data_IF_485924834079
#
_entry.id   IF_485924834079
#
_cell.length_a   1.000
_cell.length_b   1.000
_cell.length_c   1.000
_cell.angle_alpha   90.00
_cell.angle_beta   90.00
_cell.angle_gamma   90.00
#
_symmetry.space_group_name_H-M   'P 1'
#
loop_
_entity.id
_entity.type
_entity.pdbx_description
1 polymer ?
#
# COMPACT_ATOMS: atom_id res chain seq x y z
N UNK A 1 12.87 -13.23 -17.19
CA UNK A 1 11.45 -13.84 -16.81
C UNK A 1 10.31 -13.98 -14.94
N UNK A 2 9.57 -13.61 -15.41
CA UNK A 2 8.96 -13.08 -14.34
C UNK A 2 9.31 -14.37 -13.13
N UNK A 3 8.91 -13.84 -11.54
CA UNK A 3 8.71 -14.53 -10.36
C UNK A 3 7.41 -14.82 -9.55
N UNK A 4 7.12 -16.03 -8.96
CA UNK A 4 5.71 -16.03 -8.02
C UNK A 4 6.38 -16.60 -7.09
N UNK A 5 5.37 -16.81 -5.65
CA UNK A 5 5.14 -17.10 -4.91
C UNK A 5 4.17 -16.66 -3.84
N UNK A 6 4.01 -17.60 -2.58
CA UNK A 6 2.71 -17.52 -1.94
C UNK A 6 3.19 -17.13 -0.31
N UNK A 7 2.98 -15.53 -0.17
CA UNK A 7 3.35 -15.39 1.45
C UNK A 7 2.38 -15.94 2.48
N UNK A 8 1.25 -15.92 1.86
CA UNK A 8 0.11 -16.40 2.92
C UNK A 8 0.08 -17.71 2.60
N UNK A 9 -0.87 -19.23 3.25
CA UNK A 9 -0.51 -19.99 3.02
C UNK A 9 -2.40 -20.07 2.72
N UNK A 10 -3.47 -19.51 2.97
CA UNK A 10 -4.97 -18.91 2.52
C UNK A 10 -5.02 -18.81 1.04
N UNK A 11 -6.11 -19.32 0.81
CA UNK A 11 -6.64 -18.88 -0.80
C UNK A 11 -6.87 -17.48 -1.16
N UNK A 12 -7.12 -16.95 -2.14
CA UNK A 12 -7.18 -15.58 -2.80
C UNK A 12 -8.73 -15.62 -3.05
N UNK A 13 -9.06 -14.03 -2.20
CA UNK A 13 -10.92 -13.87 -2.62
C UNK A 13 -10.74 -13.42 -3.57
N UNK A 14 -12.16 -13.41 -4.65
CA UNK A 14 -12.59 -12.71 -5.70
C UNK A 14 -12.95 -11.20 -4.81
N UNK A 15 -12.75 -10.15 -6.40
CA UNK A 15 -13.21 -9.24 -6.01
C UNK A 15 -14.75 -9.18 -6.51
N UNK A 16 -15.38 -8.29 -5.58
CA UNK A 16 -16.54 -8.05 -5.60
C UNK A 16 -17.05 -8.16 -7.20
N UNK A 17 -18.50 -8.61 -7.66
CA UNK A 17 -18.66 -8.74 -9.34
C UNK A 17 -18.93 -6.98 -9.05
N UNK A 18 -18.77 -6.36 -10.40
CA UNK A 18 -19.22 -4.81 -10.78
C UNK A 18 -20.74 -4.81 -11.25
N UNK A 19 -21.37 -4.63 -9.84
CA UNK A 19 -22.95 -4.59 -9.39
C UNK A 19 -23.28 -3.48 -10.90
N UNK A 20 -23.03 -2.72 -11.30
CA UNK A 20 -23.32 -1.39 -12.46
C UNK A 20 -22.21 -1.63 -13.71
N UNK A 21 -23.31 -1.50 -14.50
CA UNK A 21 -22.63 -1.32 -16.25
C UNK A 21 -22.47 0.57 -16.12
N UNK A 22 -21.76 1.04 -15.49
CA UNK A 22 -21.90 2.69 -15.47
C UNK A 22 -21.70 3.13 -16.85
N UNK A 23 -22.52 4.28 -17.26
CA UNK A 23 -22.94 4.80 -18.71
C UNK A 23 -21.58 5.97 -18.97
N UNK A 24 -20.98 6.62 -17.41
CA UNK A 24 -20.21 7.06 -18.21
C UNK A 24 -18.66 6.45 -19.03
N UNK A 25 -18.37 6.87 -19.72
CA UNK A 25 -16.70 7.04 -20.64
C UNK A 25 -15.61 6.31 -19.43
N UNK A 26 -14.99 5.00 -19.48
CA UNK A 26 -13.68 4.96 -18.65
C UNK A 26 -12.65 5.77 -18.11
N UNK A 27 -12.52 6.75 -19.31
CA UNK A 27 -11.67 7.89 -19.16
C UNK A 27 -12.03 8.88 -17.79
N UNK A 28 -13.03 9.46 -18.62
CA UNK A 28 -13.75 9.81 -17.85
C UNK A 28 -14.06 10.02 -16.13
N UNK A 29 -14.79 8.43 -15.89
CA UNK A 29 -14.56 7.94 -14.86
C UNK A 29 -13.75 7.63 -14.24
N UNK A 30 -12.66 7.37 -14.77
CA UNK A 30 -11.11 6.67 -13.99
C UNK A 30 -10.57 8.29 -13.43
N UNK A 31 -10.52 9.27 -14.13
CA UNK A 31 -9.92 10.86 -14.07
C UNK A 31 -10.94 11.09 -13.12
N UNK A 32 -12.21 11.21 -12.82
CA UNK A 32 -12.88 12.06 -11.63
C UNK A 32 -12.74 10.88 -10.62
N UNK A 33 -12.58 10.04 -10.50
CA UNK A 33 -12.66 9.32 -8.95
C UNK A 33 -11.26 8.70 -9.04
N UNK A 34 -9.98 9.08 -9.54
CA UNK A 34 -8.80 8.90 -9.31
C UNK A 34 -8.07 10.91 -8.71
N UNK A 35 -8.46 11.42 -9.31
CA UNK A 35 -7.79 12.63 -9.31
C UNK A 35 -8.74 13.39 -8.06
N UNK A 36 -9.60 13.12 -7.57
CA UNK A 36 -10.66 13.94 -6.30
C UNK A 36 -10.44 15.25 -5.60
N UNK A 37 -8.64 14.96 -5.24
CA UNK A 37 -7.90 16.31 -4.32
C UNK A 37 -7.50 16.68 -5.21
N UNK A 38 -7.34 16.60 -6.66
CA UNK A 38 -6.54 17.57 -7.80
C UNK A 38 -7.30 18.58 -8.41
N UNK A 39 -7.01 19.04 -9.46
CA UNK A 39 -7.39 19.97 -10.15
C UNK A 39 -8.07 19.38 -11.75
N UNK A 40 -7.60 18.38 -12.19
CA UNK A 40 -8.52 17.69 -13.48
C UNK A 40 -9.56 17.03 -12.74
N UNK A 41 -9.95 16.53 -11.00
CA UNK A 41 -11.43 16.05 -10.82
C UNK A 41 -12.68 17.45 -11.10
N UNK A 42 -12.12 18.78 -11.12
CA UNK A 42 -12.44 19.85 -10.63
C UNK A 42 -12.62 21.00 -11.69
N UNK A 43 -11.65 20.76 -12.94
CA UNK A 43 -11.75 22.03 -13.78
C UNK A 43 -11.52 20.93 -15.22
N UNK A 44 -11.27 19.83 -15.46
CA UNK A 44 -10.94 19.40 -16.88
C UNK A 44 -12.80 19.26 -17.58
N UNK A 45 -12.41 19.53 -18.68
CA UNK A 45 -13.65 20.01 -19.68
C UNK A 45 -13.61 19.10 -20.51
N UNK A 46 -14.09 18.84 -22.01
CA UNK A 46 -13.92 17.61 -23.07
C UNK A 46 -12.19 17.08 -22.65
N UNK A 47 -12.22 15.38 -22.40
CA UNK A 47 -11.12 14.63 -22.95
C UNK A 47 -10.66 14.87 -24.16
N UNK A 48 -9.49 15.65 -24.87
CA UNK A 48 -9.22 15.16 -26.08
C UNK A 48 -8.80 13.73 -26.69
N UNK A 49 -7.54 13.42 -25.42
CA UNK A 49 -7.04 11.68 -25.64
C UNK A 49 -6.94 11.23 -24.19
N UNK A 50 -7.14 10.06 -24.15
CA UNK A 50 -6.54 9.06 -23.00
C UNK A 50 -6.02 7.99 -23.47
N UNK A 51 -5.24 7.77 -22.83
CA UNK A 51 -4.38 5.86 -22.61
C UNK A 51 -5.79 4.84 -22.89
N UNK A 52 -6.82 5.13 -21.82
CA UNK A 52 -7.98 4.44 -21.99
C UNK A 52 -9.15 4.68 -23.24
N UNK A 53 -9.16 5.38 -23.96
CA UNK A 53 -9.82 5.72 -24.95
C UNK A 53 -9.07 4.71 -26.28
N UNK A 54 -8.37 3.78 -25.82
CA UNK A 54 -8.04 2.88 -26.78
C UNK A 54 -9.31 1.67 -27.79
N UNK A 55 -9.96 1.90 -28.66
CA UNK A 55 -11.27 0.81 -29.13
C UNK A 55 -10.90 -0.56 -29.26
N UNK A 56 -10.96 -1.17 -27.92
CA UNK A 56 -10.94 -2.70 -27.87
C UNK A 56 -12.08 -3.14 -27.39
N UNK A 57 -13.42 -3.11 -27.90
CA UNK A 57 -14.42 -3.42 -27.42
C UNK A 57 -14.40 -5.52 -26.57
N UNK A 58 -14.20 -4.75 -24.95
CA UNK A 58 -13.93 -5.73 -24.35
C UNK A 58 -13.68 -5.54 -23.23
N UNK A 59 -14.30 -6.88 -21.90
CA UNK A 59 -14.68 -6.45 -20.93
C UNK A 59 -13.66 -5.82 -19.75
N UNK A 60 -12.58 -5.64 -20.21
CA UNK A 60 -10.98 -5.35 -19.49
C UNK A 60 -10.94 -3.94 -18.71
N UNK A 61 -11.49 -3.58 -19.00
CA UNK A 61 -11.50 -1.66 -18.35
C UNK A 61 -12.94 -1.30 -17.44
N UNK A 62 -14.22 -1.86 -17.82
CA UNK A 62 -14.83 -2.48 -16.49
C UNK A 62 -14.45 -3.15 -15.44
N UNK A 63 -13.24 -3.15 -15.30
CA UNK A 63 -12.26 -3.82 -14.42
C UNK A 63 -11.25 -3.14 -13.34
N UNK A 64 -11.69 -1.70 -14.18
CA UNK A 64 -10.25 -0.72 -13.56
C UNK A 64 -11.61 -0.34 -12.43
N UNK A 65 -10.67 -0.77 -10.87
CA UNK A 65 -11.56 0.46 -9.41
C UNK A 65 -10.55 1.64 -9.49
N UNK A 66 -11.11 2.33 -9.45
CA UNK A 66 -10.13 3.81 -9.48
C UNK A 66 -10.02 4.22 -8.05
N UNK A 67 -8.54 5.27 -7.63
CA UNK A 67 -8.08 5.29 -6.32
C UNK A 67 -7.18 6.34 -6.18
N UNK A 68 -7.56 7.48 -5.18
CA UNK A 68 -5.98 8.63 -5.22
C UNK A 68 -4.47 7.79 -5.51
N UNK A 69 -4.44 6.82 -4.86
CA UNK A 69 -2.87 6.63 -5.74
C UNK A 69 -3.27 4.87 -5.70
N UNK A 70 -3.02 4.59 -7.44
CA UNK A 70 -3.22 3.53 -7.53
C UNK A 70 -2.38 1.78 -7.12
N UNK A 71 -0.66 2.36 -7.15
CA UNK A 71 -0.17 1.71 -6.57
C UNK A 71 -0.19 1.31 -5.47
N UNK A 72 0.23 2.16 -4.37
CA UNK A 72 -0.46 2.10 -2.58
C UNK A 72 -1.54 1.45 -2.79
N UNK A 73 -2.53 1.68 -3.01
CA UNK A 73 -3.88 1.37 -2.96
C UNK A 73 -4.39 -0.13 -3.11
N UNK A 74 -3.59 -0.35 -4.30
CA UNK A 74 -3.65 -1.71 -5.22
C UNK A 74 -3.02 -2.44 -4.03
N UNK A 75 -1.36 -2.56 -3.78
CA UNK A 75 -1.10 -3.08 -2.50
C UNK A 75 -1.39 -3.98 -1.21
N UNK A 76 -1.77 -2.34 -0.81
CA UNK A 76 -2.56 -2.24 0.27
C UNK A 76 -3.96 -3.16 0.56
N UNK A 77 -4.60 -3.41 -0.75
CA UNK A 77 -5.68 -3.98 -0.93
C UNK A 77 -5.68 -5.28 -0.88
N UNK A 78 -4.80 -5.72 -1.50
CA UNK A 78 -4.49 -7.11 -2.30
C UNK A 78 -4.15 -8.17 -0.71
N UNK A 79 -2.85 -6.90 0.33
CA UNK A 79 -2.75 -7.77 1.20
C UNK A 79 -3.90 -7.69 2.60
N UNK A 80 -4.78 -6.89 2.34
CA UNK A 80 -6.03 -6.64 3.18
C UNK A 80 -7.13 -7.62 3.15
N UNK A 81 -7.54 -7.06 1.98
CA UNK A 81 -8.82 -8.11 1.56
C UNK A 81 -8.35 -9.28 0.96
N UNK A 82 -6.90 -10.31 0.92
CA UNK A 82 -6.78 -11.23 0.53
C UNK A 82 -6.82 -11.50 -1.34
N UNK A 83 -6.39 -10.66 -1.93
CA UNK A 83 -6.78 -10.72 -3.18
C UNK A 83 -4.82 -11.07 -3.79
N UNK A 84 -4.82 -11.97 -5.02
CA UNK A 84 -3.11 -12.08 -5.14
C UNK A 84 -2.72 -11.05 -6.14
N UNK A 85 -1.74 -10.50 -6.18
CA UNK A 85 -0.80 -8.96 -6.37
C UNK A 85 0.15 -9.68 -7.44
N UNK A 86 0.03 -8.71 -8.64
CA UNK A 86 1.26 -8.66 -9.70
C UNK A 86 1.63 -7.55 -9.83
N UNK A 87 2.49 -7.12 -9.92
CA UNK A 87 3.09 -5.85 -9.90
C UNK A 87 4.53 -5.82 -11.16
N UNK A 88 4.89 -4.76 -11.92
CA UNK A 88 6.12 -4.67 -12.85
C UNK A 88 6.65 -3.56 -12.61
N UNK A 89 8.17 -3.67 -12.85
CA UNK A 89 9.02 -2.67 -12.55
C UNK A 89 8.61 -1.26 -12.67
N UNK A 90 8.02 -0.73 -13.45
CA UNK A 90 7.31 0.38 -14.28
C UNK A 90 6.31 1.03 -13.13
N UNK A 91 5.40 0.05 -12.41
CA UNK A 91 4.48 0.44 -11.54
C UNK A 91 4.94 1.20 -10.17
N UNK A 92 5.88 0.49 -10.08
CA UNK A 92 7.28 0.85 -8.62
C UNK A 92 7.99 2.03 -9.15
N UNK A 93 8.39 1.71 -10.31
CA UNK A 93 9.52 2.82 -10.36
C UNK A 93 8.46 4.28 -10.79
N UNK A 94 7.32 4.54 -11.55
CA UNK A 94 6.11 5.48 -11.22
C UNK A 94 5.88 5.71 -10.07
N UNK A 95 5.49 4.54 -9.15
CA UNK A 95 5.58 5.14 -8.01
C UNK A 95 6.30 5.90 -7.09
N UNK A 96 7.53 5.83 -7.41
CA UNK A 96 8.49 6.68 -7.08
C UNK A 96 8.89 7.49 -7.65
N UNK A 97 8.92 7.81 -8.85
CA UNK A 97 8.63 9.36 -9.75
C UNK A 97 7.69 9.98 -8.98
N UNK A 98 6.55 9.78 -8.68
CA UNK A 98 5.52 10.92 -8.19
C UNK A 98 5.87 10.93 -6.79
N UNK A 99 6.28 10.20 -6.12
CA UNK A 99 6.73 10.85 -4.52
C UNK A 99 8.05 11.87 -4.96
N UNK A 100 8.98 11.56 -6.24
CA UNK A 100 9.68 12.43 -6.35
C UNK A 100 9.22 13.86 -6.71
N UNK A 101 8.22 13.71 -7.79
CA UNK A 101 7.55 15.24 -8.15
C UNK A 101 6.97 15.63 -6.92
N UNK A 102 6.28 15.29 -6.04
CA UNK A 102 6.10 15.30 -4.98
C UNK A 102 6.81 16.78 -4.38
N UNK A 103 7.73 15.92 -3.35
CA UNK A 103 9.59 16.32 -3.46
C UNK A 103 10.13 17.77 -4.08
N UNK A 104 9.83 17.51 -5.09
CA UNK A 104 10.50 18.52 -6.14
C UNK A 104 9.49 20.15 -6.54
N UNK A 105 8.04 19.54 -6.26
CA UNK A 105 7.61 21.02 -6.74
C UNK A 105 7.24 21.36 -5.37
N UNK A 106 7.33 20.79 -3.71
CA UNK A 106 6.89 21.56 -2.74
C UNK A 106 8.18 21.81 -2.25
N UNK A 107 9.63 21.31 -2.72
CA UNK A 107 10.74 22.10 -2.10
C UNK A 107 11.28 22.84 -3.28
N UNK A 108 10.23 23.15 -4.49
CA UNK A 108 10.75 24.25 -5.51
C UNK A 108 11.81 25.38 -5.29
N UNK A 109 11.37 26.03 -4.20
CA UNK A 109 12.08 26.94 -3.91
C UNK A 109 13.72 26.55 -3.31
N UNK A 110 14.04 25.60 -2.91
CA UNK A 110 15.39 25.44 -2.13
C UNK A 110 16.05 24.71 -3.68
N UNK A 111 15.59 23.93 -4.08
CA UNK A 111 15.86 23.43 -5.74
C UNK A 111 16.25 24.44 -6.85
N UNK A 112 15.14 25.42 -6.63
CA UNK A 112 15.53 26.56 -7.45
C UNK A 112 16.34 27.11 -8.24
N UNK A 113 18.07 26.97 -7.35
CA UNK A 113 18.74 27.38 -7.89
C UNK A 113 20.14 26.23 -8.98
N UNK A 114 18.80 24.89 -9.27
CA UNK A 114 19.39 23.94 -9.89
C UNK A 114 18.80 23.89 -10.78
N UNK A 115 17.20 24.89 -11.12
CA UNK A 115 16.04 24.26 -12.00
C UNK A 115 15.44 25.99 -12.51
N UNK A 116 14.77 26.23 -11.77
CA UNK A 116 14.22 28.36 -12.18
C UNK A 116 13.42 28.78 -10.87
N UNK A 117 13.22 30.26 -11.51
CA UNK A 117 12.95 31.13 -10.51
C UNK A 117 12.03 32.38 -10.17
N UNK A 118 10.75 31.37 -9.24
CA UNK A 118 9.80 32.44 -8.76
C UNK A 118 8.40 32.23 -7.93
N UNK A 119 8.24 32.29 -6.89
CA UNK A 119 7.56 32.11 -5.31
C UNK A 119 5.55 32.14 -4.98
N UNK A 120 5.38 31.04 -4.92
CA UNK A 120 4.24 30.99 -3.64
C UNK A 120 3.18 29.26 -3.56
N UNK A 121 2.19 29.19 -2.50
CA UNK A 121 1.41 29.62 -1.73
C UNK A 121 0.59 28.58 -0.66
N UNK A 122 -0.87 28.98 -0.51
CA UNK A 122 -1.66 27.68 0.62
C UNK A 122 -2.96 27.92 0.54
N UNK A 123 -3.54 26.76 1.56
CA UNK A 123 -4.96 26.37 1.11
C UNK A 123 -5.77 25.43 2.41
N UNK A 124 -6.77 24.28 2.62
CA UNK A 124 -7.77 23.89 2.93
C UNK A 124 -7.98 23.06 4.06
N UNK A 125 -9.81 21.91 4.06
CA UNK A 125 -10.31 21.15 4.95
C UNK A 125 -11.12 19.95 4.48
N UNK A 126 -11.74 18.96 5.78
CA UNK A 126 -11.65 17.33 4.85
C UNK A 126 -13.10 16.95 5.24
N UNK A 127 -13.56 15.42 4.70
CA UNK A 127 -13.91 14.37 5.24
C UNK A 127 -14.35 12.95 4.72
N UNK A 128 -14.67 11.81 5.30
CA UNK A 128 -14.86 10.32 4.52
C UNK A 128 -15.51 9.47 5.67
N UNK A 129 -15.64 7.76 5.28
CA UNK A 129 -16.26 7.05 5.88
C UNK A 129 -16.29 5.69 5.31
N UNK A 130 -16.53 4.29 6.19
CA UNK A 130 -16.86 2.97 5.94
C UNK A 130 -17.01 1.41 6.52
N UNK A 131 -17.49 0.39 6.29
CA UNK A 131 -17.53 -0.36 7.51
C UNK A 131 -17.58 -2.36 7.29
N UNK A 132 -18.40 -2.82 7.42
CA UNK A 132 -18.06 -4.69 8.56
C UNK A 132 -19.08 -6.23 7.58
N UNK A 133 -19.39 -6.18 6.73
CA UNK A 133 -20.88 -7.43 6.70
C UNK A 133 -20.37 -8.86 6.18
N UNK A 134 -18.86 -8.98 6.02
CA UNK A 134 -18.51 -9.89 4.58
C UNK A 134 -17.39 -11.22 5.21
N UNK A 135 -17.98 -12.03 6.38
CA UNK A 135 -17.08 -12.51 6.79
C UNK A 135 -17.54 -13.97 7.38
N UNK A 136 -17.39 -14.75 7.09
CA UNK A 136 -17.27 -16.15 7.78
C UNK A 136 -17.15 -16.66 9.38
N UNK A 137 -17.54 -16.53 10.39
CA UNK A 137 -17.57 -16.48 11.63
C UNK A 137 -17.06 -18.70 12.29
N UNK A 138 -18.04 -18.85 11.49
CA UNK A 138 -17.99 -20.41 11.79
C UNK A 138 -16.53 -21.30 11.74
N UNK A 139 -15.89 -20.96 10.75
CA UNK A 139 -14.44 -21.58 10.70
C UNK A 139 -13.69 -20.96 11.88
N UNK A 140 -13.62 -19.55 11.75
CA UNK A 140 -12.63 -18.82 13.01
C UNK A 140 -13.35 -19.48 14.34
N UNK A 141 -14.54 -19.84 14.50
CA UNK A 141 -14.80 -20.51 16.31
C UNK A 141 -13.87 -21.80 16.30
N UNK A 142 -13.81 -22.66 15.15
CA UNK A 142 -13.06 -24.04 15.14
C UNK A 142 -11.71 -23.95 15.43
N UNK A 143 -10.89 -22.73 15.03
CA UNK A 143 -9.47 -22.90 15.20
C UNK A 143 -9.29 -22.03 17.02
N UNK A 144 -10.44 -21.28 17.15
CA UNK A 144 -9.97 -21.22 18.33
C UNK A 144 -10.04 -22.06 19.86
N UNK A 145 -10.65 -23.06 19.31
CA UNK A 145 -10.16 -24.27 20.19
C UNK A 145 -9.01 -25.34 20.43
N UNK A 146 -8.26 -25.13 19.31
CA UNK A 146 -6.81 -25.44 19.36
C UNK A 146 -5.85 -24.57 19.96
N UNK A 147 -6.33 -23.26 19.64
CA UNK A 147 -5.42 -22.42 20.65
C UNK A 147 -5.83 -22.77 22.62
N UNK A 148 -7.00 -23.42 22.63
CA UNK A 148 -7.58 -23.41 23.92
C UNK A 148 -6.42 -24.63 24.47
N UNK A 149 -6.74 -25.29 24.25
CA UNK A 149 -5.83 -27.07 24.13
C UNK A 149 -4.28 -26.85 24.82
N UNK A 150 -4.50 -25.78 23.88
CA UNK A 150 -2.26 -25.31 24.39
C UNK A 150 -2.30 -24.53 25.11
N UNK A 151 -3.15 -23.73 26.25
CA UNK A 151 -3.04 -23.30 26.88
C UNK A 151 -3.82 -23.70 28.47
N UNK A 152 -4.13 -24.73 28.39
CA UNK A 152 -4.88 -25.67 29.55
C UNK A 152 -4.18 -26.53 30.09
N UNK A 153 -4.34 -26.63 31.72
CA UNK A 153 -3.73 -27.83 31.93
C UNK A 153 -4.24 -29.59 31.75
N UNK A 154 -5.34 -29.60 31.48
CA UNK A 154 -5.84 -30.64 31.06
C UNK A 154 -6.18 -30.60 29.62
N UNK A 155 -4.88 -31.76 29.14
CA UNK A 155 -4.55 -31.96 27.04
C UNK A 155 -5.92 -32.70 26.86
N UNK A 156 -6.84 -33.50 27.78
CA UNK A 156 -7.55 -34.28 27.30
C UNK A 156 -8.87 -33.28 27.09
N UNK A 157 -9.18 -32.48 27.56
CA UNK A 157 -10.52 -31.48 27.65
C UNK A 157 -11.05 -31.10 26.70
N UNK A 158 -10.47 -31.23 25.26
CA UNK A 158 -10.91 -30.56 24.05
C UNK A 158 -10.93 -31.71 23.12
N UNK A 159 -10.67 -33.04 23.35
CA UNK A 159 -11.01 -34.64 22.69
C UNK A 159 -12.34 -34.86 23.49
N UNK A 160 -12.50 -34.64 25.02
CA UNK A 160 -13.96 -34.36 25.40
C UNK A 160 -15.37 -33.39 25.19
N UNK A 161 -14.61 -32.62 24.71
CA UNK A 161 -15.66 -31.52 24.28
C UNK A 161 -15.92 -31.60 23.29
N UNK A 162 -15.38 -32.01 22.05
CA UNK A 162 -15.53 -32.09 20.89
C UNK A 162 -16.35 -33.14 20.21
N UNK A 163 -17.33 -33.40 19.73
CA UNK A 163 -18.24 -34.51 18.74
C UNK A 163 -17.06 -35.31 17.49
N UNK A 164 -17.57 -36.38 18.06
CA UNK A 164 -16.15 -37.70 17.51
C UNK A 164 -17.40 -38.28 17.20
N UNK A 165 -18.96 -38.23 17.03
CA UNK A 165 -19.95 -39.72 16.55
C UNK A 165 -20.13 -39.27 15.19
N UNK A 166 -20.35 -41.11 14.79
CA UNK A 166 -20.54 -41.50 13.06
C UNK A 166 -21.66 -40.51 12.72
N UNK A 167 -22.41 -39.70 13.24
CA UNK A 167 -23.70 -38.53 12.69
C UNK A 167 -23.14 -37.57 12.99
N UNK A 168 -21.84 -37.00 13.27
CA UNK A 168 -21.10 -35.37 13.58
C UNK A 168 -20.79 -34.88 12.21
N UNK A 169 -21.13 -33.52 11.83
CA UNK A 169 -21.36 -32.52 11.09
C UNK A 169 -20.12 -31.78 11.75
N UNK A 170 -20.08 -30.92 10.24
CA UNK A 170 -19.06 -29.25 10.15
C UNK A 170 -19.78 -28.65 11.36
N UNK A 171 -21.58 -28.55 11.61
CA UNK A 171 -22.29 -28.02 12.05
C UNK A 171 -21.93 -28.14 13.70
N UNK A 172 -22.08 -29.17 14.29
CA UNK A 172 -22.32 -29.84 15.08
C UNK A 172 -20.68 -29.40 16.00
N UNK A 173 -19.40 -29.48 15.24
CA UNK A 173 -18.31 -29.23 15.36
C UNK A 173 -17.81 -27.86 15.69
N UNK A 174 -18.68 -26.91 14.76
CA UNK A 174 -18.62 -25.43 15.22
C UNK A 174 -19.05 -25.34 16.18
N UNK A 175 -20.71 -25.57 16.27
CA UNK A 175 -21.36 -25.22 17.92
C UNK A 175 -20.38 -25.94 19.07
N UNK A 176 -19.84 -27.19 18.70
CA UNK A 176 -18.78 -27.08 20.32
C UNK A 176 -17.80 -26.61 20.29
N UNK A 177 -17.33 -25.80 19.54
CA UNK A 177 -16.37 -25.28 19.32
C UNK A 177 -16.52 -23.69 20.04
N UNK A 178 -17.88 -23.08 20.14
CA UNK A 178 -18.58 -22.14 20.59
C UNK A 178 -18.83 -22.46 21.90
N UNK A 179 -19.10 -23.58 22.30
CA UNK A 179 -19.36 -23.93 23.31
C UNK A 179 -18.38 -24.06 24.02
N UNK A 180 -17.02 -24.66 24.02
CA UNK A 180 -15.62 -24.74 24.71
C UNK A 180 -15.46 -22.96 24.78
N UNK A 181 -15.31 -22.21 23.75
CA UNK A 181 -14.99 -20.74 24.02
C UNK A 181 -16.05 -20.28 25.23
N UNK A 182 -16.91 -20.57 24.46
CA UNK A 182 -18.20 -19.95 25.80
C UNK A 182 -17.74 -20.72 27.51
N UNK A 183 -17.18 -21.74 27.22
CA UNK A 183 -17.07 -22.26 28.76
C UNK A 183 -15.82 -21.87 29.35
N UNK A 184 -14.71 -21.65 28.68
CA UNK A 184 -13.53 -21.21 29.17
C UNK A 184 -13.22 -19.59 29.15
N UNK A 185 -14.30 -18.63 28.86
CA UNK A 185 -14.50 -17.17 28.64
C UNK A 185 -14.13 -16.29 30.11
N UNK A 186 -14.06 -16.82 31.04
CA UNK A 186 -13.82 -16.64 32.46
C UNK A 186 -11.79 -16.18 32.66
N UNK A 187 -11.13 -17.38 31.69
CA UNK A 187 -9.71 -17.73 31.80
C UNK A 187 -9.06 -16.86 30.45
N UNK A 188 -9.72 -16.92 29.51
CA UNK A 188 -9.66 -16.01 28.36
C UNK A 188 -10.32 -14.94 27.67
N UNK A 189 -9.47 -13.72 26.98
CA UNK A 189 -10.30 -12.56 26.52
C UNK A 189 -10.08 -12.91 25.13
N UNK A 190 -11.40 -13.36 24.61
CA UNK A 190 -11.36 -13.88 22.88
C UNK A 190 -11.11 -12.64 21.88
N UNK A 191 -9.94 -12.15 21.52
CA UNK A 191 -9.96 -11.45 20.34
C UNK A 191 -9.69 -11.92 18.77
N UNK A 192 -10.92 -12.00 18.31
CA UNK A 192 -10.93 -12.09 16.61
C UNK A 192 -10.15 -10.85 15.91
N UNK A 193 -8.96 -10.88 15.22
CA UNK A 193 -8.30 -10.45 14.70
C UNK A 193 -8.27 -10.99 13.19
N UNK A 194 -8.91 -10.23 11.73
CA UNK A 194 -8.86 -10.66 11.18
C UNK A 194 -7.32 -10.81 10.15
N UNK A 195 -6.83 -11.95 9.95
CA UNK A 195 -5.27 -12.13 9.40
C UNK A 195 -5.19 -10.92 8.04
N UNK A 196 -4.10 -10.19 7.78
CA UNK A 196 -3.52 -9.78 6.62
C UNK A 196 -2.83 -10.14 5.91
N UNK A 197 -3.00 -10.36 4.63
CA UNK A 197 -1.62 -11.28 4.56
C UNK A 197 -1.83 -11.53 2.39
N UNK A 198 -1.41 -11.34 1.58
CA UNK A 198 -0.98 -11.66 0.12
C UNK A 198 -1.26 -12.93 0.12
N UNK A 199 -2.00 -14.19 -0.66
CA UNK A 199 -2.21 -15.49 -0.76
C UNK A 199 -1.08 -15.91 -1.83
N UNK A 200 -0.73 -15.02 -3.18
CA UNK A 200 0.07 -14.85 -3.85
C UNK A 200 0.68 -13.86 -4.33
N UNK A 201 1.86 -13.41 -4.92
CA UNK A 201 2.41 -12.67 -5.40
C UNK A 201 3.51 -12.20 -6.70
N UNK A 202 3.20 -12.12 -7.86
CA UNK A 202 4.53 -12.37 -8.84
C UNK A 202 4.72 -10.93 -9.11
N UNK A 203 6.44 -10.88 -9.40
CA UNK A 203 6.84 -10.04 -9.76
C UNK A 203 7.02 -10.26 -11.42
N UNK A 204 6.61 -9.00 -12.02
CA UNK A 204 6.51 -9.34 -13.54
C UNK A 204 7.96 -8.99 -14.08
N UNK A 205 8.17 -8.91 -15.39
CA UNK A 205 9.46 -8.11 -16.58
C UNK A 205 10.67 -9.25 -16.07
N UNK A 206 12.40 -9.42 -15.73
CA UNK A 206 13.16 -9.77 -15.19
C UNK A 206 13.95 -9.29 -14.08
N UNK A 207 15.06 -9.68 -13.25
CA UNK A 207 15.28 -9.47 -12.56
C UNK A 207 16.66 -8.54 -12.61
N UNK A 208 16.74 -8.29 -13.94
CA UNK A 208 17.90 -7.07 -14.18
C UNK A 208 16.80 -5.32 -14.21
N UNK A 209 15.62 -5.47 -14.49
CA UNK A 209 14.67 -4.72 -14.42
C UNK A 209 14.61 -3.98 -12.62
N UNK A 210 14.68 -5.05 -11.99
CA UNK A 210 14.24 -4.68 -10.50
C UNK A 210 15.87 -4.17 -9.98
N UNK A 211 17.02 -5.07 -10.33
CA UNK A 211 18.54 -4.67 -9.83
C UNK A 211 18.26 -2.84 -10.70
N UNK A 212 17.61 -3.09 -12.11
CA UNK A 212 17.91 -1.16 -12.49
C UNK A 212 17.38 0.11 -11.96
N UNK A 213 15.94 -0.58 -10.84
CA UNK A 213 15.72 0.19 -9.97
C UNK A 213 16.37 0.52 -8.57
N UNK A 214 17.40 -0.63 -8.42
CA UNK A 214 17.81 -0.67 -7.25
C UNK A 214 19.18 0.64 -7.81
N UNK A 215 19.36 0.25 -8.87
CA UNK A 215 21.03 1.27 -9.21
C UNK A 215 20.19 2.87 -9.64
N UNK A 216 19.14 3.10 -10.24
CA UNK A 216 18.55 4.32 -10.21
C UNK A 216 18.07 5.01 -8.71
N UNK A 217 17.48 4.57 -7.67
CA UNK A 217 17.20 5.09 -6.45
C UNK A 217 18.77 5.90 -6.02
N UNK A 218 19.61 5.28 -6.06
CA UNK A 218 20.81 5.92 -5.90
C UNK A 218 20.96 7.67 -6.14
N UNK A 219 20.34 7.69 -7.06
CA UNK A 219 20.58 9.17 -7.43
C UNK A 219 19.87 10.18 -6.59
N UNK A 220 18.66 9.50 -5.69
CA UNK A 220 17.99 10.09 -4.63
C UNK A 220 18.89 11.14 -3.56
N UNK A 221 20.16 10.53 -3.36
CA UNK A 221 20.97 10.71 -2.41
C UNK A 221 21.38 12.50 -3.01
N UNK A 222 21.45 12.67 -4.56
CA UNK A 222 22.06 13.92 -5.11
C UNK A 222 21.11 15.07 -4.39
N UNK A 223 20.07 14.93 -4.16
CA UNK A 223 18.60 15.96 -4.12
C UNK A 223 19.04 16.44 -2.33
N UNK A 224 19.73 16.22 -1.74
CA UNK A 224 19.45 16.20 0.29
C UNK A 224 19.04 15.15 0.79
N UNK A 225 19.23 16.22 2.25
CA UNK A 225 18.82 14.72 3.56
C UNK A 225 17.84 14.32 3.44
N UNK A 226 16.53 14.59 2.89
CA UNK A 226 15.37 14.13 2.90
C UNK A 226 15.35 12.93 2.10
N UNK A 227 15.99 12.99 0.95
CA UNK A 227 15.70 12.41 -0.21
C UNK A 227 16.77 11.59 -0.23
N UNK A 228 17.75 11.52 0.78
CA UNK A 228 18.70 10.53 1.40
C UNK A 228 17.90 9.42 2.20
N UNK A 229 17.40 10.10 3.19
CA UNK A 229 16.82 9.11 4.17
C UNK A 229 15.54 8.74 3.75
N UNK A 230 15.01 9.03 2.40
CA UNK A 230 13.86 8.21 1.47
C UNK A 230 14.64 6.74 0.68
N UNK A 231 16.08 7.33 0.29
CA UNK A 231 16.95 6.37 -0.50
C UNK A 231 16.44 5.06 0.52
N UNK A 232 17.11 5.22 2.34
CA UNK A 232 17.47 4.03 3.13
C UNK A 232 16.26 3.46 3.52
N UNK A 233 15.03 4.16 3.18
CA UNK A 233 13.52 3.73 3.13
C UNK A 233 13.12 2.60 2.14
N UNK A 234 13.85 3.20 0.74
CA UNK A 234 13.48 2.30 -0.94
C UNK A 234 14.63 0.69 -0.57
N UNK A 235 15.73 1.37 -0.26
CA UNK A 235 16.58 0.07 -0.49
C UNK A 235 16.44 -1.36 -0.22
N UNK A 236 16.13 -1.19 1.53
CA UNK A 236 15.56 -2.57 1.67
C UNK A 236 14.34 -2.92 1.35
N UNK A 237 13.34 -2.30 0.60
CA UNK A 237 12.15 -3.04 -0.18
C UNK A 237 12.73 -3.50 -1.51
N UNK A 238 13.55 -2.52 -2.33
CA UNK A 238 13.81 -2.68 -3.57
C UNK A 238 14.70 -4.16 -3.82
N UNK A 239 15.97 -3.83 -2.37
CA UNK A 239 16.98 -5.30 -2.22
C UNK A 239 15.99 -6.81 -2.00
N UNK A 240 14.69 -6.50 -1.97
CA UNK A 240 14.08 -7.92 -1.80
C UNK A 240 12.67 -7.82 -2.37
N UNK A 241 13.03 -7.29 -3.53
CA UNK A 241 11.81 -7.71 -4.66
C UNK A 241 12.80 -8.12 -5.45
N UNK A 242 14.52 -7.86 -5.82
CA UNK A 242 15.18 -8.41 -6.47
C UNK A 242 15.62 -9.53 -5.99
N UNK A 243 16.16 -9.95 -4.35
CA UNK A 243 16.18 -11.48 -4.21
C UNK A 243 14.91 -12.15 -3.94
N UNK A 244 13.72 -11.82 -4.13
CA UNK A 244 12.74 -13.08 -4.73
C UNK A 244 12.72 -13.71 -6.05
N UNK A 245 14.02 -12.99 -6.90
CA UNK A 245 14.37 -14.26 -7.97
C UNK A 245 15.19 -14.75 -7.63
N UNK A 246 15.89 -15.21 -6.87
CA UNK A 246 16.82 -16.16 -6.05
C UNK A 246 15.99 -16.92 -5.41
N UNK A 247 15.45 -16.82 -4.41
CA UNK A 247 15.13 -17.55 -3.62
C UNK A 247 13.54 -16.92 -3.59
N UNK A 248 12.52 -17.45 -4.64
CA UNK A 248 11.28 -17.00 -4.16
C UNK A 248 10.25 -17.69 -2.60
N UNK A 249 10.79 -18.82 -2.58
CA UNK A 249 10.36 -19.47 -1.44
C UNK A 249 10.67 -19.57 -0.22
N UNK A 250 11.50 -18.34 -0.10
CA UNK A 250 12.60 -18.48 1.54
C UNK A 250 11.54 -17.88 2.59
N UNK A 251 11.33 -18.41 3.50
CA UNK A 251 10.79 -17.69 4.75
C UNK A 251 11.26 -16.38 5.09
N UNK A 252 12.67 -15.41 4.81
CA UNK A 252 13.09 -14.22 4.59
C UNK A 252 12.03 -12.80 3.56
N UNK A 253 12.05 -14.29 2.76
CA UNK A 253 10.52 -13.41 1.98
C UNK A 253 9.62 -13.38 1.86
N UNK A 254 8.86 -14.67 2.31
CA UNK A 254 7.54 -14.89 2.43
C UNK A 254 7.24 -13.72 3.99
N UNK A 255 7.58 -13.65 4.79
CA UNK A 255 8.58 -12.73 5.92
C UNK A 255 8.13 -11.20 5.68
N UNK A 256 8.66 -10.79 4.70
CA UNK A 256 8.98 -9.13 4.00
C UNK A 256 7.37 -9.08 3.70
N UNK A 257 7.15 -10.35 2.95
CA UNK A 257 5.59 -10.10 2.46
C UNK A 257 4.45 -9.85 3.18
N UNK A 258 4.73 -10.57 4.18
CA UNK A 258 3.59 -10.48 5.39
C UNK A 258 3.51 -8.91 6.17
N UNK A 259 4.48 -8.10 5.46
CA UNK A 259 4.92 -7.10 6.64
C UNK A 259 4.42 -5.99 5.84
N UNK A 260 3.68 -5.82 4.62
CA UNK A 260 3.23 -4.83 3.39
C UNK A 260 2.76 -3.38 4.65
N UNK A 261 1.64 -3.70 5.16
CA UNK A 261 1.06 -2.78 5.82
C UNK A 261 0.60 -3.32 7.02
N UNK A 262 0.52 -2.80 8.23
CA UNK A 262 -0.54 -3.31 9.05
C UNK A 262 -1.78 -2.57 9.93
N UNK A 263 -2.60 -2.19 9.77
CA UNK A 263 -4.09 -1.80 9.93
C UNK A 263 -3.94 -1.56 11.68
N UNK A 264 -3.87 -0.09 12.08
CA UNK A 264 -4.02 0.72 13.76
C UNK A 264 -4.90 1.17 13.56
N UNK A 265 -6.17 1.17 13.93
CA UNK A 265 -7.70 1.16 14.27
C UNK A 265 -7.61 2.35 15.21
N UNK A 266 -8.11 3.41 15.25
CA UNK A 266 -7.86 5.06 15.84
C UNK A 266 -9.00 4.95 17.07
N UNK A 267 -10.26 3.62 17.03
CA UNK A 267 -11.60 4.33 17.59
C UNK A 267 -11.83 5.31 17.24
N UNK A 268 -12.28 6.35 17.86
CA UNK A 268 -12.35 7.84 17.93
C UNK A 268 -11.54 8.68 16.98
N UNK A 269 -10.06 8.28 17.27
CA UNK A 269 -8.94 8.77 16.88
C UNK A 269 -8.98 8.41 15.29
N UNK A 270 -7.92 9.33 14.88
CA UNK A 270 -7.99 8.39 13.52
C UNK A 270 -7.27 7.22 13.24
N UNK A 271 -7.29 6.33 11.93
CA UNK A 271 -6.82 5.58 12.19
C UNK A 271 -5.26 5.24 11.08
N UNK A 272 -4.49 4.38 11.38
CA UNK A 272 -3.17 4.88 10.77
C UNK A 272 -2.52 3.00 9.98
N UNK A 273 -1.89 3.36 9.04
CA UNK A 273 -1.11 1.86 8.89
C UNK A 273 0.47 2.21 8.67
N UNK A 274 1.46 0.91 9.59
CA UNK A 274 2.46 0.93 9.50
C UNK A 274 2.99 0.10 8.31
N UNK A 275 3.93 -0.44 8.22
CA UNK A 275 4.53 -1.25 6.97
C UNK A 275 5.32 -0.70 6.24
N UNK A 276 6.19 -1.48 5.38
CA UNK A 276 7.16 -1.16 4.06
C UNK A 276 6.59 -0.42 3.03
N UNK A 277 5.03 -0.73 2.66
CA UNK A 277 4.47 0.22 1.92
C UNK A 277 4.64 1.85 1.98
N UNK A 278 4.91 2.00 3.04
CA UNK A 278 5.59 3.36 3.48
C UNK A 278 6.36 4.30 3.09
N UNK A 279 7.44 3.24 2.18
CA UNK A 279 8.24 3.84 1.57
C UNK A 279 7.74 4.84 -0.01
N UNK A 280 6.51 4.34 -0.17
CA UNK A 280 6.12 5.02 -1.24
C UNK A 280 5.09 6.33 -0.88
N UNK A 281 5.69 6.56 0.28
CA UNK A 281 4.41 7.50 0.70
C UNK A 281 5.06 8.56 2.14
N UNK A 282 6.54 9.22 1.49
CA UNK A 282 7.19 9.43 2.56
C UNK A 282 7.10 11.43 2.14
N UNK A 283 6.32 11.80 1.23
CA UNK A 283 5.79 13.33 1.18
C UNK A 283 4.45 13.19 1.05
N UNK A 284 4.51 14.17 2.01
CA UNK A 284 2.93 14.82 1.51
C UNK A 284 2.65 15.47 -0.06
N UNK A 285 1.15 16.09 -0.06
CA UNK A 285 0.70 16.61 -0.72
C UNK A 285 1.65 18.33 -1.41
N UNK A 286 2.04 18.75 -0.19
CA UNK A 286 2.68 20.18 -0.16
C UNK A 286 4.21 19.49 -0.62
N UNK A 287 4.51 17.91 -0.93
CA UNK A 287 5.85 17.74 -1.33
C UNK A 287 6.81 17.96 0.35
N UNK A 288 6.32 17.77 1.55
CA UNK A 288 7.32 18.00 2.62
C UNK A 288 7.24 16.10 3.39
N UNK A 289 8.58 16.21 3.97
CA UNK A 289 8.54 15.13 4.52
C UNK A 289 7.54 14.58 5.51
N UNK A 290 7.14 13.39 5.28
CA UNK A 290 6.49 12.65 6.47
C UNK A 290 6.92 11.44 6.98
N UNK A 291 8.04 11.59 6.64
CA UNK A 291 8.95 10.22 7.42
C UNK A 291 9.78 10.41 8.98
N UNK A 292 10.28 9.57 9.75
CA UNK A 292 11.20 10.15 11.32
C UNK A 292 12.10 11.12 10.75
N UNK A 293 12.38 12.18 11.09
CA UNK A 293 12.99 13.55 11.31
C UNK A 293 14.67 12.34 10.98
N UNK A 294 15.43 12.65 10.16
CA UNK A 294 16.74 12.15 9.26
C UNK A 294 17.49 12.77 10.69
N UNK A 295 18.40 11.72 11.14
CA UNK A 295 19.02 12.05 12.51
C UNK A 295 20.01 13.58 12.19
N UNK A 296 19.96 14.03 12.65
CA UNK A 296 20.48 15.54 13.37
C UNK A 296 22.30 15.56 12.80
N UNK A 297 23.22 16.08 11.76
CA UNK A 297 24.06 16.00 11.78
C UNK A 297 24.89 16.57 13.31
N UNK A 298 24.92 15.77 14.21
CA UNK A 298 25.99 15.88 15.33
C UNK A 298 27.22 15.69 15.52
N UNK A 299 27.73 17.29 15.33
CA UNK A 299 29.44 17.43 15.34
C UNK A 299 30.31 17.37 16.28
N UNK A 300 29.97 15.94 16.64
CA UNK A 300 30.57 15.25 18.12
C UNK A 300 32.14 15.29 18.10
N UNK A 301 32.41 16.73 19.07
CA UNK A 301 34.23 16.95 19.37
C UNK A 301 34.71 16.33 20.04
N UNK A 302 35.51 14.89 19.30
CA UNK A 302 36.28 14.41 20.48
C UNK A 302 37.40 14.98 21.09
N UNK A 303 37.86 14.68 22.23
CA UNK A 303 38.60 14.68 23.00
C UNK A 303 40.32 14.57 22.23
N UNK A 304 40.13 13.71 21.48
CA UNK A 304 41.52 13.50 20.07
C UNK A 304 41.35 14.03 18.94
N UNK A 305 41.50 15.55 18.78
CA UNK A 305 41.38 16.22 17.66
C UNK A 305 41.04 15.49 16.23
N UNK A 306 40.05 14.72 15.92
CA UNK A 306 39.58 14.34 14.69
C UNK A 306 37.83 14.68 14.88
N UNK A 307 37.29 15.41 14.09
CA UNK A 307 35.79 15.32 13.70
C UNK A 307 35.59 14.38 12.93
N UNK A 308 34.43 13.50 13.03
CA UNK A 308 34.26 12.04 12.96
C UNK A 308 32.37 12.88 12.49
N UNK A 309 32.48 12.53 10.95
CA UNK A 309 30.78 13.09 10.52
C UNK A 309 30.15 11.62 10.63
N UNK A 310 28.83 11.44 11.38
CA UNK A 310 28.50 10.72 11.69
C UNK A 310 26.98 10.67 11.43
N UNK A 311 26.30 10.03 10.35
CA UNK A 311 24.75 10.08 10.92
C UNK A 311 24.35 9.62 11.98
N UNK A 312 23.87 10.16 12.74
CA UNK A 312 22.80 9.55 13.95
C UNK A 312 22.37 9.08 13.48
N UNK A 313 21.56 7.41 13.92
CA UNK A 313 20.36 6.54 13.42
C UNK A 313 19.17 7.50 14.18
N UNK A 314 18.21 7.61 13.08
CA UNK A 314 17.18 7.91 13.66
C UNK A 314 16.39 7.47 15.34
N UNK A 315 16.77 7.92 16.13
CA UNK A 315 16.45 7.60 17.65
C UNK A 315 14.37 8.18 17.70
N UNK A 316 13.68 6.77 17.88
CA UNK A 316 12.29 7.33 18.08
C UNK A 316 11.97 8.63 19.24
N UNK A 317 10.84 9.12 18.88
CA UNK A 317 10.33 10.49 19.44
C UNK A 317 10.90 10.09 20.99
N UNK A 318 11.24 11.28 21.81
CA UNK A 318 11.53 11.02 23.11
C UNK A 318 10.39 11.38 24.22
N UNK A 319 9.83 11.39 23.62
CA UNK A 319 8.43 11.42 24.91
C UNK A 319 7.74 10.17 25.00
N UNK A 320 8.58 9.39 25.28
CA UNK A 320 8.70 7.51 25.63
C UNK A 320 9.50 7.73 27.16
N UNK A 321 10.07 8.36 27.28
CA UNK A 321 10.78 8.20 28.76
C UNK A 321 10.14 8.00 29.75
N UNK A 322 8.39 8.29 30.11
CA UNK A 322 7.52 7.58 30.68
C UNK A 322 7.54 5.79 30.76
N UNK A 323 8.33 5.32 31.80
CA UNK A 323 8.42 3.67 31.78
C UNK A 323 7.11 3.39 31.21
N UNK A 324 7.25 2.88 29.90
CA UNK A 324 6.03 1.64 29.25
C UNK A 324 5.41 0.83 30.20
N UNK A 325 4.29 0.85 29.98
CA UNK A 325 3.80 -0.34 30.75
C UNK A 325 3.26 -1.09 29.49
N UNK A 326 3.09 -2.61 29.43
CA UNK A 326 3.16 -3.17 28.32
C UNK A 326 2.25 -3.33 27.27
N UNK A 327 1.12 -2.13 27.48
CA UNK A 327 0.06 -1.79 26.92
C UNK A 327 0.49 -0.70 25.55
N UNK A 328 1.50 0.48 26.01
CA UNK A 328 2.04 1.29 24.81
C UNK A 328 3.37 1.56 24.73
N UNK A 329 3.33 0.39 24.00
CA UNK A 329 4.67 0.10 22.95
C UNK A 329 4.13 -0.07 21.52
N UNK A 330 3.71 1.00 20.82
CA UNK A 330 2.99 1.25 19.63
C UNK A 330 4.44 0.62 18.42
N UNK A 331 3.76 -0.40 17.62
CA UNK A 331 4.50 -0.88 17.06
C UNK A 331 4.86 -0.39 15.90
N UNK A 332 6.27 -0.58 15.41
CA UNK A 332 6.95 -0.18 14.31
C UNK A 332 8.08 -0.63 13.41
N UNK A 333 7.55 -0.83 12.19
CA UNK A 333 8.27 -1.74 11.31
C UNK A 333 9.84 -1.34 11.17
N UNK A 334 10.81 -2.49 11.42
CA UNK A 334 12.00 -2.27 11.22
C UNK A 334 12.47 -2.90 10.33
N UNK A 335 13.28 -2.65 8.81
CA UNK A 335 14.18 -3.66 7.91
C UNK A 335 15.10 -3.02 7.81
N UNK A 336 16.19 -3.66 7.76
CA UNK A 336 17.73 -3.80 7.86
C UNK A 336 18.56 -2.40 8.83
N UNK A 337 18.33 -2.16 9.61
CA UNK A 337 18.09 -1.13 11.13
C UNK A 337 17.25 -0.30 10.71
N UNK A 338 16.43 0.00 9.81
CA UNK A 338 15.85 1.09 9.23
C UNK A 338 14.57 0.97 9.92
N UNK A 339 13.99 2.39 10.34
CA UNK A 339 12.68 2.47 10.74
C UNK A 339 11.63 3.17 10.50
N UNK A 340 10.63 2.64 9.69
CA UNK A 340 9.60 2.95 8.88
C UNK A 340 8.08 4.21 9.83
N UNK A 341 7.46 4.93 9.16
CA UNK A 341 6.68 5.76 9.41
C UNK A 341 5.83 5.36 9.42
N UNK A 342 4.29 6.11 10.24
CA UNK A 342 3.40 5.83 9.92
C UNK A 342 2.45 6.39 9.52
N UNK A 343 1.79 5.83 8.11
CA UNK A 343 0.28 6.88 7.44
C UNK A 343 -0.81 6.68 7.78
N UNK A 344 -1.35 8.30 7.86
CA UNK A 344 -2.79 8.31 7.99
C UNK A 344 -3.89 7.74 7.27
N UNK A 345 -5.20 6.54 7.60
CA UNK A 345 -5.38 5.60 6.14
C UNK A 345 -5.84 6.72 5.32
N UNK A 346 -6.29 8.42 5.40
CA UNK A 346 -6.78 9.37 4.90
C UNK A 346 -5.83 10.42 3.96
N UNK A 347 -4.33 10.21 4.22
CA UNK A 347 -3.39 10.85 3.98
C UNK A 347 -2.39 10.16 3.14
N UNK A 348 -2.78 8.88 2.31
CA UNK A 348 -2.17 8.66 1.71
C UNK A 348 -2.00 9.86 0.13
N UNK A 349 -0.75 10.20 0.28
CA UNK A 349 -0.35 11.05 -1.04
C UNK A 349 -0.73 10.30 -2.58
N UNK A 350 -0.93 11.83 -3.47
CA UNK A 350 -1.37 11.35 -4.68
C UNK A 350 -0.41 10.26 -5.16
N UNK A 351 -1.19 9.20 -6.44
CA UNK A 351 -0.46 8.85 -7.25
C UNK A 351 -0.10 8.96 -8.60
N UNK A 352 -0.91 10.19 -8.65
CA UNK A 352 -1.21 10.94 -10.38
C UNK A 352 -0.31 12.27 -10.22
N UNK A 353 -0.09 12.99 -11.39
CA UNK A 353 1.02 14.17 -11.27
C UNK A 353 -0.37 15.13 -12.63
N UNK A 354 0.09 16.41 -12.24
CA UNK A 354 -0.55 17.26 -13.48
C UNK A 354 0.47 18.04 -14.33
N UNK A 355 0.29 18.99 -14.94
CA UNK A 355 0.83 19.84 -16.07
C UNK A 355 0.37 20.70 -16.78
N UNK A 356 0.00 21.68 -16.96
CA UNK A 356 -0.95 22.85 -17.78
C UNK A 356 0.20 22.90 -19.02
N UNK A 357 -0.69 23.03 -19.92
CA UNK A 357 -0.02 22.82 -21.56
C UNK A 357 -1.07 23.61 -22.51
N UNK A 358 -0.36 24.41 -22.99
CA UNK A 358 -1.08 25.18 -24.48
C UNK A 358 -0.99 24.07 -25.00
N UNK A 359 -2.09 23.94 -26.12
CA UNK A 359 -2.29 23.05 -26.95
C UNK A 359 -2.70 23.83 -28.41
N UNK A 360 -1.57 24.39 -29.10
CA UNK A 360 -1.97 24.83 -30.98
C UNK A 360 -1.93 24.07 -31.96
N UNK A 361 -3.97 23.57 -31.97
CA UNK A 361 -4.10 23.20 -33.10
C UNK A 361 -4.88 24.29 -34.15
N UNK A 362 -3.35 23.62 -35.03
CA UNK A 362 -3.41 24.39 -36.27
C UNK A 362 -3.93 25.89 -36.42
N UNK A 363 -3.52 26.57 -35.38
CA UNK A 363 -3.84 28.06 -35.08
C UNK A 363 -4.72 28.46 -33.83
N UNK A 364 -5.38 27.46 -33.16
CA UNK A 364 -6.57 27.47 -32.35
C UNK A 364 -5.59 26.99 -31.10
N UNK A 365 -6.02 28.02 -30.20
CA UNK A 365 -4.93 28.02 -28.95
C UNK A 365 -6.03 27.09 -28.09
N UNK A 366 -5.62 26.23 -26.81
CA UNK A 366 -6.56 25.42 -25.88
C UNK A 366 -5.50 25.41 -24.95
N UNK A 367 -6.03 26.05 -23.79
CA UNK A 367 -5.66 25.78 -22.30
C UNK A 367 -6.32 24.46 -22.06
N UNK A 368 -4.69 23.20 -21.80
CA UNK A 368 -5.18 21.75 -21.42
C UNK A 368 -4.27 21.60 -20.31
N UNK A 369 -5.09 20.88 -19.60
CA UNK A 369 -4.51 19.88 -18.35
C UNK A 369 -3.81 18.63 -18.79
N UNK A 370 -3.11 18.28 -19.02
CA UNK A 370 -2.43 16.96 -18.58
C UNK A 370 -2.46 16.10 -17.78
N UNK A 371 -2.33 14.97 -17.42
CA UNK A 371 -2.53 14.41 -15.96
C UNK A 371 -2.59 12.79 -16.38
N UNK A 372 -0.97 12.20 -15.79
CA UNK A 372 -0.52 10.96 -15.69
C UNK A 372 0.17 10.15 -14.32
N UNK A 373 -0.29 8.98 -14.10
CA UNK A 373 0.50 8.57 -13.20
C UNK A 373 -0.51 6.88 -12.51
N UNK A 374 -0.41 6.49 -11.54
CA UNK A 374 -0.95 5.23 -11.04
C UNK A 374 -2.15 5.31 -10.22
N UNK A 375 -3.71 5.20 -11.25
CA UNK A 375 -4.99 5.29 -11.15
C UNK A 375 -5.56 4.42 -10.44
N UNK A 376 -5.15 3.38 -10.41
CA UNK A 376 -6.30 2.46 -9.64
C UNK A 376 -5.71 1.14 -9.68
N UNK A 377 -6.75 -0.13 -9.31
CA UNK A 377 -6.27 -1.73 -9.36
C UNK A 377 -7.32 -2.41 -10.73
N UNK A 378 -6.53 -2.83 -11.23
CA UNK A 378 -7.22 -3.45 -12.55
C UNK A 378 -7.45 -4.74 -11.85
N UNK A 379 -8.34 -5.29 -11.84
CA UNK A 379 -8.87 -6.73 -11.17
C UNK A 379 -8.70 -7.63 -12.55
N UNK A 380 -8.25 -9.21 -12.27
CA UNK A 380 -7.78 -9.84 -13.41
C UNK A 380 -8.14 -11.30 -13.16
N UNK A 381 -8.50 -12.21 -13.97
CA UNK A 381 -8.44 -13.58 -13.43
C UNK A 381 -7.52 -14.31 -13.63
N UNK A 382 -6.95 -15.06 -12.32
CA UNK A 382 -5.83 -15.92 -12.55
C UNK A 382 -5.57 -17.00 -13.29
N UNK A 383 -6.78 -17.92 -13.57
CA UNK A 383 -7.44 -18.48 -14.19
C UNK A 383 -6.68 -19.93 -13.68
N UNK A 384 -6.27 -20.09 -11.96
CA UNK A 384 -6.08 -20.54 -11.44
C UNK A 384 -7.32 -21.59 -10.15
N UNK A 385 -7.70 -22.00 -10.56
CA UNK A 385 -8.59 -22.96 -9.74
C UNK A 385 -7.97 -23.37 -7.88
N UNK A 386 -6.35 -23.42 -8.31
CA UNK A 386 -5.99 -23.79 -6.63
C UNK A 386 -5.96 -22.69 -6.17
N UNK A 387 -5.35 -21.37 -6.62
CA UNK A 387 -5.50 -19.93 -5.87
C UNK A 387 -6.95 -19.71 -5.33
N UNK A 388 -7.33 -18.92 -6.20
CA UNK A 388 -8.90 -19.45 -5.73
C UNK A 388 -10.61 -20.08 -6.53
N UNK A 389 -11.62 -20.13 -6.06
CA UNK A 389 -12.55 -21.37 -6.25
C UNK A 389 -12.81 -21.48 -7.59
N UNK A 390 -12.59 -20.55 -8.22
CA UNK A 390 -13.08 -20.37 -9.44
C UNK A 390 -11.68 -19.85 -10.41
N UNK A 391 -11.10 -19.36 -10.57
CA UNK A 391 -9.28 -18.51 -10.69
C UNK A 391 -10.15 -17.48 -11.55
N UNK A 392 -10.81 -16.62 -10.91
CA UNK A 392 -11.76 -15.45 -11.52
C UNK A 392 -11.79 -14.54 -10.37
N UNK A 393 -11.04 -13.08 -11.18
CA UNK A 393 -11.96 -11.61 -10.13
C UNK A 393 -10.46 -11.69 -9.34
N UNK A 394 -9.47 -12.60 -9.12
CA UNK A 394 -9.00 -13.22 -7.61
C UNK A 394 -7.26 -12.15 -7.78
N UNK A 395 -7.10 -11.52 -8.94
CA UNK A 395 -6.04 -11.05 -9.12
C UNK A 395 -6.05 -9.40 -9.34
N UNK A 396 -5.28 -8.84 -8.58
CA UNK A 396 -4.70 -7.92 -8.56
C UNK A 396 -3.84 -6.58 -9.17
N UNK A 397 -3.66 -5.57 -10.59
CA UNK A 397 -2.73 -5.21 -11.11
C UNK A 397 -2.73 -2.99 -10.77
N UNK A 398 -2.11 -2.86 -10.46
CA UNK A 398 -2.01 -1.39 -10.88
C UNK A 398 -2.25 -0.84 -11.69
N UNK A 399 -2.76 0.10 -12.36
CA UNK A 399 -3.02 0.35 -13.47
C UNK A 399 -2.02 1.80 -13.48
N UNK A 400 -1.15 2.04 -14.93
CA UNK A 400 -0.74 3.41 -15.34
C UNK A 400 -2.22 3.67 -16.42
N UNK A 401 -2.49 5.17 -16.63
CA UNK A 401 -2.92 6.22 -17.27
C UNK A 401 -2.29 7.55 -17.71
N UNK A 402 -2.67 7.69 -18.76
CA UNK A 402 -2.50 9.57 -18.80
C UNK A 402 -3.77 9.78 -19.88
N UNK A 403 -4.03 11.08 -19.35
CA UNK A 403 -5.06 11.85 -20.39
C UNK A 403 -4.43 13.62 -20.76
N UNK A 404 -4.99 14.08 -22.02
CA UNK A 404 -5.04 15.67 -22.17
C UNK A 404 -6.56 16.03 -22.49
N UNK A 405 -6.67 16.97 -21.67
CA UNK A 405 -7.75 17.20 -21.34
C UNK A 405 -8.47 19.37 -21.31
N UNK A 406 -9.21 19.70 -22.01
CA UNK A 406 -9.57 21.19 -21.87
C UNK A 406 -9.55 21.72 -20.12
N UNK A 407 -9.20 22.60 -20.03
CA UNK A 407 -9.23 23.19 -18.77
C UNK A 407 -10.09 24.20 -18.32
N UNK A 408 -10.99 23.96 -18.08
CA UNK A 408 -12.17 24.87 -17.65
C UNK A 408 -12.43 25.38 -16.16
N UNK A 409 -11.80 26.54 -16.22
CA UNK A 409 -11.17 27.40 -15.17
C UNK A 409 -10.28 28.35 -15.57
N UNK A 410 -9.93 29.05 -14.41
CA UNK A 410 -9.14 30.45 -14.04
C UNK A 410 -8.29 30.12 -12.89
#
# INVERSE_FOLDING_TARGET
>A
MPVTFHPAKHLANPFPPTTKREEEAPASRILKASCRNQTSANTCGEIFQSSLDQKVSSAFDSDIIPSNNGFVNTVIKAYSDHHALVIRPDDVWLAILTQFNLFVNGNSEQLRKQFVAHEGKKELEIKAVGTRYSVDFGDLARQMTELIEQNIVDPDLREWIMPAFTTTTILDTTVSSIVMMATMKKYFEYKLMLCCGIPRVTLEGTKADWVTILSRIEKLKQYGAETTAWFELLRPVVVRFVAAFDNPDAQENLDFWQKVAHFHPGGSGPSWWSGWINAFCVFDEDGKWTGYPAGSVSITRSLRSHIFIGLQKPEPPVNLARRPTARSAQPYLTLDGVIYHRTKSGHVPPGVVEVDVLLDDNGTLFNTLMTAGSVGTRVCDSGDKTLSADGTRDTAKPVLAWWIAEKTGK
#
